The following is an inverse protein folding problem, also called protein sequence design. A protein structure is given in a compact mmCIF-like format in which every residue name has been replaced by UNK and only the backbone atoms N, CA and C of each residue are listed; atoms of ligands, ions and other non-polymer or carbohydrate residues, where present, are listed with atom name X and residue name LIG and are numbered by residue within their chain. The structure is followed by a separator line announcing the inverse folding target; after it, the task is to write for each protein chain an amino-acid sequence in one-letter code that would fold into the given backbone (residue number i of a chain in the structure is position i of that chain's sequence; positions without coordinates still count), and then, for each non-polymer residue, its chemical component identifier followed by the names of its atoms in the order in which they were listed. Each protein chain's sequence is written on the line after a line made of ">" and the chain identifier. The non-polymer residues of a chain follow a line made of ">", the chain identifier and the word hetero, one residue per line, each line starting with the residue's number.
data_IF_913572613139
#
_entry.id   IF_913572613139
#
_cell.length_a   1.000
_cell.length_b   1.000
_cell.length_c   1.000
_cell.angle_alpha   90.00
_cell.angle_beta   90.00
_cell.angle_gamma   90.00
#
_symmetry.space_group_name_H-M   'P 1'
#
loop_
_entity.id
_entity.type
_entity.pdbx_description
1 polymer ?
#
# COMPACT_ATOMS: atom_id res chain seq x y z
N UNK A 1 -25.22 1.71 -45.37
CA UNK A 1 -24.26 1.13 -44.72
C UNK A 1 -23.65 2.15 -43.08
N UNK A 2 -24.11 1.14 -42.27
CA UNK A 2 -23.91 1.47 -41.14
C UNK A 2 -22.49 1.58 -40.51
N UNK A 3 -22.16 2.89 -39.66
CA UNK A 3 -20.90 3.10 -39.40
C UNK A 3 -21.25 3.65 -38.02
N UNK A 4 -21.68 2.85 -36.59
CA UNK A 4 -21.60 3.75 -35.50
C UNK A 4 -20.09 3.15 -34.65
N UNK A 5 -19.62 4.75 -34.61
CA UNK A 5 -18.75 4.99 -33.89
C UNK A 5 -19.20 5.26 -32.41
N UNK A 6 -17.94 4.25 -31.38
CA UNK A 6 -18.30 4.50 -30.23
C UNK A 6 -17.80 5.88 -29.45
N UNK A 7 -19.04 6.42 -28.30
CA UNK A 7 -18.12 7.22 -27.64
C UNK A 7 -17.07 7.14 -26.85
N UNK A 8 -15.96 8.10 -27.06
CA UNK A 8 -14.30 8.03 -26.31
C UNK A 8 -14.99 8.46 -25.15
N UNK A 9 -14.58 7.53 -24.17
CA UNK A 9 -15.24 8.08 -22.63
C UNK A 9 -13.55 9.66 -22.30
N UNK A 10 -14.73 10.85 -22.20
CA UNK A 10 -15.06 12.10 -21.92
C UNK A 10 -13.29 12.53 -20.49
N UNK A 11 -12.40 12.42 -20.61
CA UNK A 11 -11.46 12.92 -19.78
C UNK A 11 -11.47 14.56 -19.58
N UNK A 12 -12.50 15.03 -20.68
CA UNK A 12 -12.45 16.99 -21.03
C UNK A 12 -13.90 17.31 -20.20
N UNK A 13 -14.72 16.51 -19.50
CA UNK A 13 -15.77 16.61 -18.28
C UNK A 13 -15.16 17.50 -17.22
N UNK A 14 -13.96 17.11 -16.39
CA UNK A 14 -13.35 17.75 -15.33
C UNK A 14 -12.78 18.97 -15.64
N UNK A 15 -12.00 19.40 -16.46
CA UNK A 15 -11.47 20.48 -17.16
C UNK A 15 -12.23 21.76 -17.52
N UNK A 16 -13.75 21.10 -17.92
CA UNK A 16 -14.69 21.94 -18.18
C UNK A 16 -15.83 22.37 -17.18
N UNK A 17 -15.62 21.32 -16.23
CA UNK A 17 -16.53 21.40 -14.98
C UNK A 17 -16.00 22.69 -14.00
N UNK A 18 -14.27 22.13 -13.92
CA UNK A 18 -13.63 23.63 -13.13
C UNK A 18 -13.18 24.72 -13.80
N UNK A 19 -13.93 24.95 -14.71
CA UNK A 19 -13.78 26.51 -15.86
C UNK A 19 -15.20 27.17 -15.00
N UNK A 20 -17.19 26.32 -14.94
CA UNK A 20 -17.59 26.67 -14.54
C UNK A 20 -17.56 26.90 -13.38
N UNK A 21 -17.09 26.43 -12.33
CA UNK A 21 -17.58 26.51 -10.86
C UNK A 21 -16.44 27.96 -10.48
N UNK A 22 -15.27 28.21 -11.34
CA UNK A 22 -14.00 29.50 -11.41
C UNK A 22 -14.61 30.80 -11.50
N UNK A 23 -15.90 30.69 -12.17
CA UNK A 23 -16.91 32.14 -12.41
C UNK A 23 -17.63 32.16 -11.86
N UNK A 24 -18.22 31.43 -10.77
CA UNK A 24 -19.38 31.62 -9.94
C UNK A 24 -19.34 33.01 -8.71
N UNK A 25 -18.19 33.73 -8.23
CA UNK A 25 -18.61 34.24 -7.39
C UNK A 25 -18.06 34.11 -6.19
N UNK A 26 -17.66 32.53 -5.61
CA UNK A 26 -17.93 32.76 -3.86
C UNK A 26 -16.27 32.59 -3.65
N UNK A 27 -15.70 33.01 -2.47
CA UNK A 27 -14.68 32.85 -2.01
C UNK A 27 -13.65 31.79 -2.06
N UNK A 28 -12.63 32.00 -2.91
CA UNK A 28 -11.80 30.89 -3.47
C UNK A 28 -10.98 30.85 -2.11
N UNK A 29 -11.20 29.49 -1.45
CA UNK A 29 -10.55 29.44 -0.05
C UNK A 29 -9.33 28.67 -0.34
N UNK A 30 -8.02 28.78 0.31
CA UNK A 30 -7.23 27.61 -0.20
C UNK A 30 -8.10 26.43 0.39
N UNK A 31 -8.37 25.80 0.96
CA UNK A 31 -9.51 24.63 1.42
C UNK A 31 -9.63 23.96 0.07
N UNK A 32 -10.47 24.50 -1.11
CA UNK A 32 -10.85 23.82 -2.26
C UNK A 32 -10.00 23.53 -3.33
N UNK A 33 -8.90 24.95 -3.35
CA UNK A 33 -7.62 24.19 -4.28
C UNK A 33 -6.80 23.44 -3.21
N UNK A 34 -7.00 23.09 -2.26
CA UNK A 34 -6.27 22.13 -1.38
C UNK A 34 -6.43 20.55 -1.72
N UNK A 35 -7.64 20.67 -1.63
CA UNK A 35 -8.86 19.57 -1.71
C UNK A 35 -8.69 18.79 -3.32
N UNK A 36 -8.23 19.91 -4.22
CA UNK A 36 -8.24 19.75 -5.79
C UNK A 36 -6.84 19.19 -6.01
N UNK A 37 -5.87 19.77 -4.99
CA UNK A 37 -4.52 19.58 -5.19
C UNK A 37 -3.99 17.88 -4.83
N UNK A 38 -4.75 17.83 -3.58
CA UNK A 38 -3.87 16.66 -3.08
C UNK A 38 -4.34 15.79 -3.77
N UNK A 39 -5.20 15.18 -4.00
CA UNK A 39 -5.17 13.62 -5.39
C UNK A 39 -4.13 13.71 -6.55
N UNK A 40 -4.39 14.85 -6.97
CA UNK A 40 -2.97 15.14 -8.13
C UNK A 40 -1.87 14.98 -7.11
N UNK A 41 -1.13 15.56 -6.66
CA UNK A 41 -0.23 15.32 -5.90
C UNK A 41 0.48 13.85 -5.30
N UNK A 42 -0.66 13.03 -4.90
CA UNK A 42 -0.57 11.73 -3.95
C UNK A 42 -0.46 11.01 -5.40
N UNK A 43 -1.18 11.49 -6.90
CA UNK A 43 -1.00 10.60 -7.72
C UNK A 43 0.19 10.34 -8.42
N UNK A 44 0.79 11.69 -8.32
CA UNK A 44 2.30 11.60 -8.86
C UNK A 44 3.36 10.95 -7.60
N UNK A 45 2.98 11.47 -6.81
CA UNK A 45 3.64 10.48 -5.47
C UNK A 45 3.44 8.59 -5.45
N UNK A 46 2.16 8.44 -5.99
CA UNK A 46 2.15 6.99 -6.41
C UNK A 46 2.58 6.52 -7.87
N UNK A 47 2.64 7.69 -8.61
CA UNK A 47 3.86 7.12 -9.91
C UNK A 47 5.19 6.94 -9.79
N UNK A 48 5.38 7.81 -8.82
CA UNK A 48 7.05 7.90 -8.50
C UNK A 48 7.38 6.35 -7.56
N UNK A 49 6.27 6.16 -6.49
CA UNK A 49 6.32 5.06 -5.76
C UNK A 49 7.10 3.81 -7.10
N UNK A 50 6.55 3.56 -8.11
CA UNK A 50 7.53 2.91 -9.65
C UNK A 50 8.84 2.96 -9.64
N UNK A 51 9.59 4.05 -9.01
CA UNK A 51 10.90 4.11 -9.06
C UNK A 51 11.96 4.51 -7.66
N UNK A 52 10.86 4.04 -6.48
CA UNK A 52 11.16 3.74 -4.84
C UNK A 52 12.10 2.50 -5.10
N UNK A 53 13.11 2.96 -4.42
CA UNK A 53 14.22 1.77 -4.22
C UNK A 53 14.93 1.45 -3.20
N UNK A 54 15.08 0.44 -2.60
CA UNK A 54 16.03 0.08 -1.58
C UNK A 54 17.32 -0.11 -2.08
N UNK A 55 17.60 -0.77 -3.30
CA UNK A 55 19.30 -1.60 -3.48
C UNK A 55 18.76 -1.41 -5.50
N UNK A 56 20.33 -1.35 -6.18
CA UNK A 56 20.25 -1.51 -7.51
C UNK A 56 19.61 -2.63 -7.58
N UNK A 57 19.38 -3.79 -7.51
CA UNK A 57 18.87 -5.05 -7.57
C UNK A 57 17.20 -5.14 -7.93
N UNK A 58 16.76 -4.34 -6.49
CA UNK A 58 15.02 -4.06 -6.38
C UNK A 58 14.62 -3.23 -7.56
N UNK A 59 15.51 -2.19 -8.43
CA UNK A 59 15.42 -1.79 -9.69
C UNK A 59 15.19 -2.51 -10.60
N UNK A 60 16.02 -3.32 -10.89
CA UNK A 60 15.99 -4.39 -11.58
C UNK A 60 14.96 -5.39 -11.89
N UNK A 61 14.72 -5.77 -10.30
CA UNK A 61 13.25 -6.84 -10.24
C UNK A 61 12.08 -5.69 -10.45
N UNK A 62 11.67 -4.64 -10.11
CA UNK A 62 10.42 -4.25 -10.50
C UNK A 62 10.17 -3.90 -11.83
N UNK A 63 10.88 -3.93 -12.76
CA UNK A 63 11.18 -3.21 -13.84
C UNK A 63 10.96 -5.23 -14.56
N UNK A 64 11.29 -5.99 -14.19
CA UNK A 64 11.40 -7.74 -14.79
C UNK A 64 10.26 -8.22 -13.85
N UNK A 65 10.14 -9.09 -13.19
CA UNK A 65 9.79 -10.35 -12.77
C UNK A 65 8.04 -9.49 -11.96
N UNK A 66 8.89 -8.24 -11.14
CA UNK A 66 7.46 -7.42 -10.19
C UNK A 66 7.03 -6.60 -10.87
N UNK A 67 6.91 -6.38 -12.21
CA UNK A 67 6.37 -4.87 -12.97
C UNK A 67 4.38 -5.83 -12.64
N UNK A 68 4.22 -6.75 -13.23
CA UNK A 68 2.96 -7.18 -13.59
C UNK A 68 1.93 -6.58 -12.24
N UNK A 69 2.00 -7.13 -11.02
CA UNK A 69 1.43 -6.95 -10.29
C UNK A 69 1.99 -5.23 -8.96
N UNK A 70 2.94 -5.01 -9.96
CA UNK A 70 3.39 -3.60 -9.64
C UNK A 70 2.29 -2.32 -10.43
N UNK A 71 2.32 -2.62 -11.51
CA UNK A 71 1.13 -2.18 -12.16
C UNK A 71 -0.28 -1.81 -11.64
N UNK A 72 -0.54 -3.42 -11.59
CA UNK A 72 -2.01 -3.23 -11.03
C UNK A 72 -2.29 -2.83 -9.53
N UNK A 73 -0.95 -2.58 -8.78
CA UNK A 73 -0.81 -2.13 -7.45
C UNK A 73 -0.99 -0.44 -7.66
N UNK A 74 -0.05 -0.05 -8.84
CA UNK A 74 -0.56 1.69 -9.12
C UNK A 74 -1.92 1.75 -9.49
N UNK A 75 -2.27 1.01 -10.66
CA UNK A 75 -3.45 1.48 -10.97
C UNK A 75 -4.70 1.26 -9.89
N UNK A 76 -4.84 0.34 -8.77
CA UNK A 76 -5.28 0.15 -7.58
C UNK A 76 -5.26 1.61 -6.71
N UNK A 77 -4.11 1.51 -6.41
CA UNK A 77 -3.85 2.69 -5.55
C UNK A 77 -4.20 4.77 -6.18
N UNK A 78 -3.82 4.61 -7.17
CA UNK A 78 -4.27 5.71 -8.06
C UNK A 78 -5.76 6.10 -8.28
N UNK A 79 -6.44 4.64 -8.13
CA UNK A 79 -7.92 4.51 -8.26
C UNK A 79 -8.82 4.73 -6.69
N UNK A 80 -8.07 4.59 -5.91
CA UNK A 80 -8.14 4.65 -4.39
C UNK A 80 -8.09 6.02 -4.04
N UNK A 81 -6.88 6.66 -4.76
CA UNK A 81 -6.62 8.29 -4.33
C UNK A 81 -7.62 9.24 -5.16
N UNK A 82 -7.67 8.79 -6.47
CA UNK A 82 -8.99 9.91 -7.05
C UNK A 82 -10.39 9.61 -6.40
N UNK A 83 -10.60 8.41 -5.61
CA UNK A 83 -11.81 8.05 -4.88
C UNK A 83 -12.03 8.56 -3.50
N UNK A 84 -10.61 9.36 -2.91
CA UNK A 84 -10.72 10.46 -1.50
C UNK A 84 -9.90 9.39 -0.62
N UNK A 85 -9.19 7.93 -1.12
CA UNK A 85 -9.03 6.59 -0.04
C UNK A 85 -7.61 6.74 0.30
N UNK A 86 -6.63 7.85 -0.13
CA UNK A 86 -5.29 8.22 0.04
C UNK A 86 -5.03 9.49 0.57
N UNK A 87 -5.09 9.33 1.72
CA UNK A 87 -4.45 11.07 2.94
C UNK A 87 -2.62 11.14 2.78
N UNK A 88 -1.92 9.82 3.13
CA UNK A 88 -0.55 10.06 2.81
C UNK A 88 -0.02 8.99 2.12
N UNK A 89 1.26 9.63 1.36
CA UNK A 89 1.49 9.22 0.32
C UNK A 89 3.41 8.63 1.19
N UNK A 90 3.87 7.54 1.68
CA UNK A 90 5.08 7.47 1.97
C UNK A 90 5.63 6.49 1.55
N UNK A 91 7.17 6.54 1.52
CA UNK A 91 7.94 5.67 0.95
C UNK A 91 9.09 5.02 1.75
N UNK A 92 9.25 3.54 2.09
CA UNK A 92 9.87 3.34 3.00
C UNK A 92 10.76 1.90 2.12
N UNK A 93 11.60 1.88 2.18
CA UNK A 93 12.91 0.50 2.06
C UNK A 93 12.26 -0.39 0.68
N UNK A 94 11.56 0.73 -0.52
CA UNK A 94 11.34 -0.13 -1.69
C UNK A 94 9.84 0.22 -1.86
N UNK A 95 9.36 0.08 -1.08
CA UNK A 95 7.74 0.20 -0.97
C UNK A 95 7.45 1.61 -1.01
N UNK A 96 5.71 2.02 -1.63
CA UNK A 96 5.03 2.55 -1.23
C UNK A 96 4.15 2.70 -0.23
N UNK A 97 3.70 3.10 0.74
CA UNK A 97 2.48 3.15 1.39
C UNK A 97 1.46 4.37 1.34
N UNK A 98 0.07 3.71 0.89
CA UNK A 98 -0.70 4.71 0.63
C UNK A 98 -2.24 4.25 1.94
N UNK A 99 -1.60 5.38 2.89
CA UNK A 99 -2.26 5.53 3.95
C UNK A 99 -3.88 6.33 3.76
N UNK A 100 -4.57 5.41 3.87
CA UNK A 100 -6.03 6.13 4.56
C UNK A 100 -6.60 6.72 6.26
N UNK A 101 -6.75 7.65 6.57
CA UNK A 101 -6.62 7.78 8.04
C UNK A 101 -7.92 8.18 7.96
N UNK A 102 -8.43 8.22 9.31
CA UNK A 102 -9.77 8.46 9.93
C UNK A 102 -10.60 7.31 9.97
N UNK A 103 -9.92 6.19 9.16
CA UNK A 103 -11.09 5.06 8.61
C UNK A 103 -11.75 4.37 9.64
N UNK A 104 -13.27 4.07 9.41
CA UNK A 104 -13.85 3.32 10.10
C UNK A 104 -12.99 1.34 9.73
N UNK A 105 -12.74 1.18 9.20
CA UNK A 105 -11.63 -0.02 9.15
C UNK A 105 -10.12 -0.06 9.45
N UNK A 106 -9.70 -0.79 9.78
CA UNK A 106 -8.53 -1.42 10.06
C UNK A 106 -7.86 -2.39 9.33
N UNK A 107 -7.63 -2.16 7.82
CA UNK A 107 -7.03 -3.05 7.55
C UNK A 107 -6.14 -2.60 6.42
N UNK A 108 -5.19 -3.62 5.46
CA UNK A 108 -4.27 -3.21 4.83
C UNK A 108 -4.95 -4.17 3.07
N UNK A 109 -4.32 -3.82 2.12
CA UNK A 109 -4.07 -4.55 0.77
C UNK A 109 -2.43 -4.21 0.42
N UNK A 110 -1.60 -5.32 0.10
CA UNK A 110 -0.58 -5.30 -0.33
C UNK A 110 -0.20 -5.70 -2.23
N UNK A 111 0.14 -4.86 -3.63
CA UNK A 111 0.04 -5.08 -4.21
C UNK A 111 1.16 -4.78 -5.20
N UNK A 112 2.36 -5.53 -5.51
CA UNK A 112 3.52 -5.43 -5.77
C UNK A 112 4.23 -4.45 -4.20
N UNK A 113 4.86 -3.42 -4.89
CA UNK A 113 5.55 -2.46 -4.04
C UNK A 113 4.32 -1.37 -3.52
N UNK A 114 3.15 -1.79 -3.82
CA UNK A 114 2.02 -0.71 -3.22
C UNK A 114 1.24 -1.16 -1.80
N UNK A 115 1.65 -0.93 -0.90
CA UNK A 115 0.71 -0.99 0.49
C UNK A 115 -0.53 -0.23 0.57
N UNK A 116 -1.76 -0.63 0.52
CA UNK A 116 -2.53 0.14 0.38
C UNK A 116 -3.57 -0.34 2.12
N UNK A 117 -3.71 1.06 3.12
CA UNK A 117 -3.72 1.01 4.42
C UNK A 117 -4.97 1.91 4.48
N UNK A 118 -5.71 1.26 5.56
CA UNK A 118 -6.52 2.36 6.27
C UNK A 118 -6.41 1.86 7.95
N UNK A 119 -5.91 3.13 8.24
CA UNK A 119 -5.89 3.34 9.78
C UNK A 119 -7.21 4.04 10.62
N UNK A 120 -7.61 3.61 11.62
CA UNK A 120 -8.76 3.98 12.54
C UNK A 120 -8.50 5.76 12.96
N UNK A 121 -7.03 5.94 13.45
CA UNK A 121 -6.77 6.60 14.11
C UNK A 121 -6.45 8.22 12.85
N UNK A 122 -5.77 9.84 13.00
CA UNK A 122 -5.49 10.23 11.82
C UNK A 122 -3.99 9.68 12.22
N UNK A 123 -3.56 10.15 11.22
CA UNK A 123 -1.77 10.27 10.68
C UNK A 123 -1.15 11.13 11.84
N UNK A 124 -0.48 9.92 12.68
CA UNK A 124 0.32 10.98 13.83
C UNK A 124 1.87 10.96 13.30
N UNK A 125 2.48 11.82 13.33
CA UNK A 125 3.96 12.17 12.43
C UNK A 125 4.82 11.75 14.07
N UNK A 126 4.61 11.75 15.41
CA UNK A 126 5.15 11.52 16.73
C UNK A 126 5.27 9.94 16.44
N UNK A 127 4.52 9.06 16.00
CA UNK A 127 4.03 7.43 16.03
C UNK A 127 5.13 7.23 14.15
N UNK A 128 4.79 7.71 13.51
CA UNK A 128 5.43 6.84 12.49
C UNK A 128 6.70 7.84 11.86
N UNK A 129 6.84 9.18 12.04
CA UNK A 129 7.76 10.01 11.65
C UNK A 129 8.81 10.26 12.71
N UNK A 130 9.20 9.35 13.90
CA UNK A 130 9.56 9.61 14.95
C UNK A 130 11.30 10.16 14.56
N UNK A 131 11.39 10.90 15.45
CA UNK A 131 13.08 11.32 16.03
C UNK A 131 14.19 10.80 15.43
N UNK A 132 14.15 10.02 16.27
CA UNK A 132 15.25 8.77 16.53
C UNK A 132 15.50 7.97 14.81
N UNK A 133 14.22 8.01 14.29
CA UNK A 133 14.54 7.53 12.42
C UNK A 133 14.85 9.01 11.63
N UNK A 134 15.26 10.18 12.14
CA UNK A 134 15.47 11.22 11.66
C UNK A 134 14.24 11.88 10.85
N UNK A 135 12.99 11.23 11.79
CA UNK A 135 11.50 11.92 11.08
C UNK A 135 11.34 11.86 9.70
N UNK A 136 11.90 10.72 9.57
CA UNK A 136 11.44 9.83 8.50
C UNK A 136 10.09 8.84 8.39
N UNK A 137 9.11 8.38 7.54
CA UNK A 137 8.56 7.42 7.49
C UNK A 137 9.00 6.05 8.15
N UNK A 138 8.21 5.87 9.41
CA UNK A 138 8.66 4.10 9.58
C UNK A 138 7.03 3.09 9.83
N UNK A 139 7.07 2.20 9.31
CA UNK A 139 6.02 1.56 9.50
C UNK A 139 6.18 0.33 10.79
N UNK A 140 7.07 0.53 11.70
CA UNK A 140 7.58 -0.16 13.12
C UNK A 140 6.89 0.02 14.19
N UNK A 141 6.24 0.98 14.13
CA UNK A 141 5.20 1.30 14.96
C UNK A 141 3.62 0.81 15.19
N UNK A 142 3.35 0.14 13.95
CA UNK A 142 1.57 -0.70 13.97
C UNK A 142 2.24 -2.03 13.60
N UNK A 143 1.83 -3.03 13.99
CA UNK A 143 1.96 -4.18 13.69
C UNK A 143 1.13 -4.88 12.30
N UNK A 144 0.01 -4.11 11.72
CA UNK A 144 -0.73 -4.06 10.50
C UNK A 144 0.15 -3.83 9.18
N UNK A 145 0.90 -2.80 9.45
CA UNK A 145 2.07 -1.72 8.16
C UNK A 145 3.06 -2.42 8.26
N UNK A 146 3.58 -3.58 9.47
CA UNK A 146 4.90 -4.41 9.40
C UNK A 146 4.44 -5.79 8.72
N UNK A 147 3.35 -6.10 8.90
CA UNK A 147 2.94 -6.90 8.38
C UNK A 147 2.66 -7.33 6.68
N UNK A 148 2.03 -6.17 6.54
CA UNK A 148 1.58 -5.89 5.18
C UNK A 148 2.72 -5.62 4.07
N UNK A 149 4.06 -4.98 5.09
CA UNK A 149 5.38 -5.31 4.54
C UNK A 149 6.21 -6.47 4.32
N UNK A 150 5.55 -7.15 5.00
CA UNK A 150 5.65 -8.73 4.61
C UNK A 150 4.94 -9.44 3.68
N UNK A 151 4.00 -9.04 2.92
CA UNK A 151 3.61 -8.70 1.74
C UNK A 151 3.95 -8.41 0.62
N UNK A 152 4.92 -7.23 1.00
CA UNK A 152 5.34 -6.37 -0.08
C UNK A 152 6.79 -7.44 -0.55
N UNK A 153 7.59 -8.29 0.26
CA UNK A 153 8.44 -8.88 0.80
C UNK A 153 8.38 -10.27 -0.40
N UNK A 154 6.84 -10.55 0.41
CA UNK A 154 6.32 -11.97 -1.18
C UNK A 154 6.13 -11.25 -2.43
N UNK A 155 5.77 -10.49 -2.67
CA UNK A 155 5.88 -9.95 -3.99
C UNK A 155 7.11 -9.57 -4.87
N UNK A 156 8.24 -9.38 -4.25
CA UNK A 156 9.33 -8.97 -4.11
C UNK A 156 10.19 -10.37 -4.38
N UNK A 157 10.53 -11.26 -3.78
CA UNK A 157 10.52 -12.61 -3.84
C UNK A 157 9.86 -13.75 -5.13
N UNK A 158 8.75 -13.80 -5.32
CA UNK A 158 7.97 -14.51 -6.40
C UNK A 158 7.30 -13.89 -7.04
N UNK A 159 7.38 -12.42 -7.68
CA UNK A 159 7.22 -11.51 -8.65
C UNK A 159 6.05 -12.26 -9.49
N UNK A 160 6.03 -12.48 -11.15
CA UNK A 160 4.82 -13.11 -11.35
C UNK A 160 3.77 -13.80 -10.95
N UNK A 161 4.47 -14.87 -10.12
CA UNK A 161 3.47 -15.94 -9.25
C UNK A 161 3.09 -14.96 -8.17
N UNK A 162 3.23 -14.05 -7.90
CA UNK A 162 2.56 -13.40 -6.58
C UNK A 162 0.74 -13.66 -6.62
N UNK A 163 0.49 -12.66 -7.45
CA UNK A 163 -0.71 -12.71 -7.72
C UNK A 163 -1.48 -14.34 -7.82
N UNK A 164 -0.98 -15.47 -8.20
CA UNK A 164 -1.68 -16.53 -8.36
C UNK A 164 -0.99 -17.72 -7.22
N UNK A 165 -0.23 -17.28 -6.56
CA UNK A 165 0.08 -18.01 -5.41
C UNK A 165 0.11 -17.12 -4.22
N UNK A 166 -0.32 -16.05 -3.67
CA UNK A 166 -0.61 -15.07 -2.89
C UNK A 166 -1.26 -14.07 -2.39
N UNK A 167 -1.83 -13.29 -3.37
CA UNK A 167 -3.16 -12.20 -3.49
C UNK A 167 -4.29 -12.90 -3.75
N UNK A 168 -4.55 -13.71 -4.54
CA UNK A 168 -5.63 -14.46 -5.40
C UNK A 168 -6.11 -15.63 -3.78
N UNK A 169 -5.07 -16.60 -3.50
CA UNK A 169 -5.34 -17.02 -2.47
C UNK A 169 -5.74 -16.02 -1.20
N UNK A 170 -5.10 -15.05 -0.89
CA UNK A 170 -5.70 -14.31 0.41
C UNK A 170 -6.74 -13.93 0.48
N UNK A 171 -6.98 -13.10 -0.40
CA UNK A 171 -8.20 -12.46 -1.02
C UNK A 171 -9.18 -14.01 -1.06
N UNK A 172 -9.53 -14.53 -1.42
CA UNK A 172 -10.41 -16.19 -1.54
C UNK A 172 -10.25 -16.76 -0.24
N UNK A 173 -9.40 -16.40 0.65
CA UNK A 173 -9.40 -16.87 2.20
C UNK A 173 -9.94 -15.69 3.01
N UNK A 174 -10.11 -14.48 2.63
CA UNK A 174 -10.60 -13.06 3.66
C UNK A 174 -12.49 -13.34 3.03
N UNK A 175 -12.31 -13.99 1.97
CA UNK A 175 -13.92 -14.03 1.55
C UNK A 175 -14.51 -14.94 2.44
N UNK A 176 -14.02 -15.75 2.55
CA UNK A 176 -14.26 -17.43 3.54
C UNK A 176 -14.78 -18.47 2.73
N UNK A 177 -13.97 -18.51 0.76
CA UNK A 177 -14.36 -19.16 0.01
C UNK A 177 -13.67 -20.78 0.40
N UNK A 178 -12.37 -20.60 1.15
CA UNK A 178 -11.99 -21.49 1.50
C UNK A 178 -11.17 -21.55 3.14
N UNK A 179 -12.03 -22.93 3.75
CA UNK A 179 -12.43 -22.65 5.22
C UNK A 179 -10.86 -22.57 5.68
N UNK A 180 -10.78 -22.07 7.01
CA UNK A 180 -9.35 -22.04 7.83
C UNK A 180 -9.53 -21.33 8.70
N UNK A 181 -8.20 -21.14 9.58
CA UNK A 181 -8.08 -19.85 10.15
C UNK A 181 -7.64 -18.97 9.43
N UNK A 182 -7.85 -17.68 9.62
CA UNK A 182 -7.42 -16.81 8.49
C UNK A 182 -5.96 -16.29 8.87
N UNK A 183 -5.86 -15.67 9.92
CA UNK A 183 -4.74 -15.21 10.05
C UNK A 183 -3.58 -16.70 10.12
N UNK A 184 -3.62 -17.86 10.41
CA UNK A 184 -2.80 -18.92 10.09
C UNK A 184 -2.88 -19.28 8.90
N UNK A 185 -3.46 -18.60 7.44
CA UNK A 185 -3.14 -19.23 6.51
C UNK A 185 -1.80 -18.67 5.91
N UNK A 186 -1.47 -20.12 5.00
CA UNK A 186 -0.10 -19.93 5.07
C UNK A 186 0.77 -18.75 4.21
N UNK A 187 -0.43 -17.95 3.58
CA UNK A 187 0.18 -16.77 2.61
C UNK A 187 0.46 -15.65 4.10
N UNK A 188 -0.48 -15.36 4.99
CA UNK A 188 -0.38 -14.43 6.09
C UNK A 188 0.74 -15.09 6.86
N UNK A 189 1.01 -16.32 7.38
CA UNK A 189 1.64 -16.66 7.65
C UNK A 189 3.19 -16.36 7.82
N UNK A 190 3.05 -16.60 6.24
CA UNK A 190 4.91 -16.27 5.37
C UNK A 190 5.50 -15.13 5.33
N UNK A 191 3.46 -13.79 4.94
CA UNK A 191 3.80 -12.50 5.59
C UNK A 191 4.56 -11.80 6.41
N UNK A 192 3.88 -12.88 7.88
CA UNK A 192 4.47 -12.73 9.11
C UNK A 192 5.81 -12.66 9.30
N UNK A 193 6.33 -14.09 9.07
CA UNK A 193 7.64 -14.60 9.50
C UNK A 193 8.66 -13.46 8.28
N UNK A 194 8.02 -13.00 7.17
CA UNK A 194 9.01 -11.97 6.38
C UNK A 194 8.92 -10.70 7.33
N UNK A 195 8.40 -10.24 7.39
CA UNK A 195 7.99 -9.17 8.41
C UNK A 195 8.62 -8.74 9.55
N UNK A 196 8.73 -10.09 10.84
CA UNK A 196 9.55 -10.36 11.50
C UNK A 196 10.44 -10.06 11.00
N UNK A 197 11.11 -11.10 10.58
CA UNK A 197 12.73 -11.23 10.55
C UNK A 197 13.39 -9.88 9.66
N UNK A 198 12.82 -9.46 9.10
CA UNK A 198 13.00 -7.63 8.26
C UNK A 198 13.30 -6.75 9.48
N UNK A 199 12.36 -6.87 10.14
CA UNK A 199 11.96 -5.62 11.87
C UNK A 199 12.34 -5.84 12.50
N UNK A 200 12.60 -7.14 13.22
CA UNK A 200 13.39 -8.01 14.46
C UNK A 200 14.79 -7.64 14.31
N UNK A 201 15.75 -7.11 15.29
CA UNK A 201 17.00 -6.83 15.29
C UNK A 201 17.47 -5.43 14.96
N UNK A 202 16.38 -4.94 13.67
CA UNK A 202 16.73 -3.45 13.90
C UNK A 202 16.14 -2.84 14.78
N UNK A 203 16.23 -2.87 16.00
CA UNK A 203 15.96 -1.81 17.19
C UNK A 203 15.49 -0.84 17.06
N UNK A 204 14.96 0.32 17.21
CA UNK A 204 14.74 1.28 18.05
C UNK A 204 13.34 2.00 18.23
N UNK A 205 12.64 1.47 19.15
CA UNK A 205 11.22 2.47 19.35
C UNK A 205 9.63 2.14 18.45
N UNK A 206 9.88 0.68 18.41
CA UNK A 206 8.17 -0.32 17.76
C UNK A 206 7.34 -0.49 19.04
N UNK A 207 6.40 -0.60 18.47
CA UNK A 207 5.24 -1.51 19.63
C UNK A 207 5.83 -3.22 19.32
N UNK A 208 5.82 -3.87 20.54
CA UNK A 208 6.44 -5.22 20.57
C UNK A 208 5.68 -5.89 19.17
N UNK A 209 6.04 -6.82 18.72
CA UNK A 209 5.69 -7.97 17.84
C UNK A 209 4.03 -8.87 17.95
N UNK A 210 2.86 -8.30 17.79
CA UNK A 210 2.07 -8.87 18.56
C UNK A 210 1.32 -10.30 17.92
N UNK A 211 2.02 -11.09 18.90
CA UNK A 211 1.77 -12.42 17.85
C UNK A 211 0.99 -13.65 18.14
N UNK A 212 -0.13 -12.60 18.49
CA UNK A 212 -1.37 -13.22 18.80
C UNK A 212 -2.17 -12.68 17.56
N UNK A 213 -2.07 -11.91 16.95
CA UNK A 213 -2.60 -11.49 15.60
C UNK A 213 -1.99 -11.51 14.74
N UNK A 214 -0.77 -11.71 14.65
CA UNK A 214 0.03 -11.89 13.67
C UNK A 214 1.04 -13.13 14.05
N UNK A 215 0.96 -14.33 13.83
CA UNK A 215 1.63 -15.39 14.53
C UNK A 215 2.37 -15.85 13.22
N UNK A 216 3.62 -16.22 13.87
CA UNK A 216 4.96 -16.50 12.85
C UNK A 216 4.84 -17.99 13.31
N UNK A 217 5.72 -18.71 12.60
CA UNK A 217 5.91 -20.36 12.55
C UNK A 217 6.61 -20.83 13.40
N UNK A 218 7.81 -20.22 14.02
CA UNK A 218 8.35 -20.35 15.08
C UNK A 218 8.98 -19.13 16.00
N UNK A 219 7.79 -19.26 16.96
CA UNK A 219 7.96 -18.08 18.18
C UNK A 219 9.18 -18.36 19.22
N UNK A 220 9.68 -19.33 18.69
CA UNK A 220 11.19 -19.82 19.65
C UNK A 220 12.47 -19.62 18.82
N UNK A 221 12.72 -19.12 17.51
CA UNK A 221 13.87 -18.75 16.91
C UNK A 221 14.54 -20.78 16.27
N UNK A 222 13.52 -21.36 15.39
CA UNK A 222 13.84 -21.89 14.27
C UNK A 222 13.71 -21.25 12.97
N UNK A 223 14.66 -21.22 12.11
CA UNK A 223 14.02 -20.58 10.98
C UNK A 223 12.69 -21.52 10.21
N UNK A 224 12.79 -20.50 9.52
CA UNK A 224 11.58 -20.47 7.98
C UNK A 224 12.15 -22.10 7.37
N UNK A 225 11.13 -22.56 6.56
CA UNK A 225 11.26 -23.57 5.37
C UNK A 225 11.66 -23.24 4.38
N UNK A 226 12.08 -23.29 3.55
CA UNK A 226 13.20 -22.93 1.97
C UNK A 226 13.65 -21.65 2.41
N UNK A 227 15.14 -22.14 1.91
CA UNK A 227 16.34 -20.99 1.92
C UNK A 227 16.41 -21.15 0.23
#
# INVERSE_FOLDING_TARGET
>A
MNGKALPVWNSLNLITGLGKWAFGGGSFSRDVLQATWKPVWNGMKIDAGMFVFDNPFQAFSRWTWELPQSLIGNAWSSARNVAGYADQIKYYRGATFIIHDNSSKYDGVTLGNYINMNIRDPYDKTKYEPSWNDNKFTPIADNMMMHEYGHFLQSQRIGFFYLSAVGIPSLINRLGWIGGDKDRFYTEKWANNLAYHFFVGKEHGGNGWDFGKYPIDNQGGKEPWVR
#
